data_IF_648120359196
#
_entry.id   IF_648120359196
#
_cell.length_a   1.000
_cell.length_b   1.000
_cell.length_c   1.000
_cell.angle_alpha   90.00
_cell.angle_beta   90.00
_cell.angle_gamma   90.00
#
_symmetry.space_group_name_H-M   'P 1'
#
loop_
_entity.id
_entity.type
_entity.pdbx_description
1 polymer ?
#
# COMPACT_ATOMS: atom_id res chain seq x y z
N UNK A 1 -3.21 3.54 -28.87
CA UNK A 1 -2.39 3.84 -29.37
C UNK A 1 -1.30 4.75 -28.08
N UNK A 2 -0.01 4.15 -28.21
CA UNK A 2 0.37 5.04 -26.56
C UNK A 2 1.24 6.20 -27.27
N UNK A 3 2.14 6.92 -26.15
CA UNK A 3 2.79 8.37 -26.17
C UNK A 3 3.79 7.88 -27.02
N UNK A 4 4.64 6.87 -26.82
CA UNK A 4 5.66 6.06 -27.73
C UNK A 4 5.99 5.93 -29.30
N UNK A 5 4.77 5.50 -29.31
CA UNK A 5 4.08 5.10 -31.49
C UNK A 5 3.37 6.16 -31.47
N UNK A 6 3.43 7.29 -30.90
CA UNK A 6 2.81 8.68 -31.63
C UNK A 6 4.22 9.12 -31.41
N UNK A 7 5.48 9.36 -30.84
CA UNK A 7 6.25 9.96 -30.88
C UNK A 7 7.12 9.33 -31.65
N UNK A 8 7.36 8.33 -31.82
CA UNK A 8 8.26 7.44 -33.16
C UNK A 8 7.46 7.50 -34.23
N UNK A 9 6.00 7.84 -34.54
CA UNK A 9 5.50 8.32 -36.04
C UNK A 9 5.65 9.57 -36.32
N UNK A 10 5.61 10.38 -34.88
CA UNK A 10 6.35 11.69 -34.91
C UNK A 10 8.07 12.20 -35.82
N UNK A 11 8.86 11.09 -35.10
CA UNK A 11 10.05 10.78 -35.33
C UNK A 11 10.05 10.85 -37.21
N UNK A 12 9.15 9.74 -37.37
CA UNK A 12 9.08 9.42 -38.76
C UNK A 12 8.82 10.24 -39.70
N UNK A 13 7.81 11.40 -39.20
CA UNK A 13 7.28 12.02 -40.47
C UNK A 13 7.42 13.72 -40.22
N UNK A 14 8.46 13.79 -39.38
CA UNK A 14 9.29 14.98 -38.90
C UNK A 14 9.98 15.43 -39.83
N UNK A 15 9.67 16.60 -41.00
CA UNK A 15 10.71 16.87 -42.08
C UNK A 15 11.54 17.79 -41.42
N UNK A 16 12.84 18.26 -41.94
CA UNK A 16 14.22 18.62 -41.38
C UNK A 16 13.85 20.53 -40.76
N UNK A 17 12.50 20.61 -40.34
CA UNK A 17 12.38 21.99 -40.10
C UNK A 17 13.24 22.34 -38.97
N UNK A 18 13.89 23.49 -38.44
CA UNK A 18 14.23 23.68 -37.16
C UNK A 18 13.30 23.25 -35.85
N UNK A 19 11.96 23.65 -35.88
CA UNK A 19 11.19 23.59 -34.70
C UNK A 19 11.06 22.02 -34.50
N UNK A 20 10.90 20.99 -35.66
CA UNK A 20 11.11 19.68 -35.21
C UNK A 20 12.14 19.69 -34.29
N UNK A 21 13.23 19.73 -35.05
CA UNK A 21 14.83 19.34 -34.52
C UNK A 21 14.73 19.67 -32.50
N UNK A 22 14.39 20.72 -32.33
CA UNK A 22 13.95 21.51 -31.12
C UNK A 22 13.16 20.31 -30.61
N UNK A 23 12.17 20.11 -30.76
CA UNK A 23 11.09 18.98 -30.37
C UNK A 23 11.76 18.00 -29.57
N UNK A 24 12.58 17.18 -30.84
CA UNK A 24 13.02 15.98 -30.83
C UNK A 24 14.34 15.78 -29.50
N UNK A 25 14.97 16.96 -29.76
CA UNK A 25 15.96 17.33 -29.15
C UNK A 25 15.66 17.35 -26.98
N UNK A 26 14.27 18.25 -27.48
CA UNK A 26 13.99 18.05 -25.54
C UNK A 26 13.20 16.97 -24.97
N UNK A 27 12.85 16.09 -25.86
CA UNK A 27 12.21 14.96 -25.55
C UNK A 27 12.99 13.73 -26.06
N UNK A 28 14.69 13.68 -26.37
CA UNK A 28 15.22 12.94 -27.00
C UNK A 28 15.75 11.87 -25.44
N UNK A 29 15.76 12.30 -24.30
CA UNK A 29 16.05 11.12 -22.72
C UNK A 29 14.75 11.34 -22.33
N UNK A 30 13.68 11.66 -22.83
CA UNK A 30 12.53 11.41 -21.52
C UNK A 30 12.23 9.88 -22.25
N UNK A 31 11.88 9.55 -21.21
CA UNK A 31 11.00 8.26 -20.81
C UNK A 31 9.68 8.34 -19.89
N UNK A 32 8.60 7.39 -20.90
CA UNK A 32 7.30 7.67 -19.87
C UNK A 32 7.52 7.31 -18.21
N UNK A 33 6.96 8.16 -17.55
CA UNK A 33 6.77 7.85 -15.93
C UNK A 33 6.19 6.45 -15.84
N UNK A 34 7.02 5.92 -15.19
CA UNK A 34 6.60 4.42 -14.80
C UNK A 34 5.43 4.34 -13.91
N UNK A 35 4.27 3.35 -14.27
CA UNK A 35 3.18 3.26 -13.45
C UNK A 35 4.04 3.30 -11.77
N UNK A 36 3.56 4.01 -11.09
CA UNK A 36 3.55 4.28 -9.87
C UNK A 36 3.48 2.79 -9.02
N UNK A 37 4.43 2.29 -8.29
CA UNK A 37 4.40 1.04 -7.94
C UNK A 37 3.29 1.44 -6.65
N UNK A 38 2.52 0.41 -7.06
CA UNK A 38 1.20 0.26 -5.39
C UNK A 38 1.91 -0.81 -4.45
N UNK A 39 2.08 -0.41 -3.31
CA UNK A 39 2.77 -1.07 -2.53
C UNK A 39 2.15 -0.62 -0.98
N UNK A 40 1.84 -2.10 -0.20
CA UNK A 40 1.09 -2.33 0.87
C UNK A 40 1.63 -0.97 1.66
N UNK A 41 0.67 -0.46 2.96
CA UNK A 41 0.61 0.42 3.93
C UNK A 41 1.87 0.21 5.25
N UNK A 42 2.09 -1.12 5.05
CA UNK A 42 3.41 -1.70 6.38
C UNK A 42 5.11 -1.29 5.31
N UNK A 43 4.84 -1.58 4.31
CA UNK A 43 5.91 -0.97 3.20
C UNK A 43 6.50 0.21 3.23
N UNK A 44 5.57 1.11 2.63
CA UNK A 44 5.51 2.16 3.15
C UNK A 44 6.07 3.18 4.24
N UNK A 45 5.60 3.02 5.21
CA UNK A 45 5.42 3.37 6.80
C UNK A 45 7.35 3.40 6.66
N UNK A 46 7.51 2.11 6.67
CA UNK A 46 8.90 1.45 6.65
C UNK A 46 9.82 2.03 5.48
N UNK A 47 9.35 2.19 4.53
CA UNK A 47 10.24 3.61 3.61
C UNK A 47 10.50 4.46 3.84
N UNK A 48 9.30 5.62 4.16
CA UNK A 48 9.19 6.83 4.93
C UNK A 48 10.02 7.19 6.12
N UNK A 49 10.32 6.21 6.94
CA UNK A 49 11.23 5.75 7.89
C UNK A 49 12.44 6.09 7.93
N UNK A 50 12.83 5.14 6.52
CA UNK A 50 13.96 4.70 5.93
C UNK A 50 14.94 5.46 4.63
N UNK A 51 13.92 6.54 4.24
CA UNK A 51 14.07 6.84 2.68
C UNK A 51 15.52 8.25 2.99
N UNK A 52 16.11 8.54 4.39
CA UNK A 52 17.28 9.35 4.57
C UNK A 52 18.43 8.32 4.50
N UNK A 53 18.41 7.24 4.92
CA UNK A 53 19.33 6.07 4.83
C UNK A 53 19.22 4.78 4.34
N UNK A 54 18.33 4.50 3.11
CA UNK A 54 17.98 2.82 2.46
C UNK A 54 18.78 2.28 2.92
N UNK A 55 20.02 2.61 2.54
CA UNK A 55 21.31 1.30 2.59
C UNK A 55 21.51 0.68 3.89
N UNK A 56 21.14 1.48 5.13
CA UNK A 56 21.51 1.09 6.26
C UNK A 56 20.23 0.44 6.72
N UNK A 57 18.68 0.66 6.31
CA UNK A 57 17.81 0.46 6.42
C UNK A 57 17.67 -1.12 6.24
N UNK A 58 18.17 -1.47 4.74
CA UNK A 58 17.82 -2.45 4.34
C UNK A 58 19.16 -3.52 5.17
N UNK A 59 20.09 -3.14 5.61
CA UNK A 59 21.12 -3.59 6.45
C UNK A 59 20.57 -4.27 7.79
N UNK A 60 20.22 -3.06 8.11
CA UNK A 60 19.36 -3.49 9.90
C UNK A 60 18.43 -4.50 9.46
N UNK A 61 17.38 -4.41 8.35
CA UNK A 61 16.35 -5.85 8.45
C UNK A 61 16.89 -6.80 8.07
N UNK A 62 18.36 -7.04 7.26
CA UNK A 62 18.92 -8.09 6.84
C UNK A 62 19.56 -8.75 7.96
N UNK A 63 19.78 -8.31 9.09
CA UNK A 63 20.31 -8.24 9.84
C UNK A 63 19.41 -9.10 11.34
N UNK A 64 18.53 -8.59 11.30
CA UNK A 64 16.97 -8.85 12.44
C UNK A 64 16.41 -10.10 11.97
N UNK A 65 16.44 -10.39 10.80
CA UNK A 65 15.67 -11.69 9.51
C UNK A 65 16.61 -12.62 10.18
N UNK A 66 18.28 -12.20 9.68
CA UNK A 66 19.06 -13.63 10.44
C UNK A 66 19.03 -13.93 12.17
N UNK A 67 19.03 -12.85 12.78
CA UNK A 67 18.60 -13.26 14.24
C UNK A 67 17.74 -13.68 14.65
N UNK A 68 16.47 -13.74 14.02
CA UNK A 68 14.96 -14.36 14.69
C UNK A 68 15.15 -15.78 13.67
N UNK A 69 13.99 -17.06 14.66
CA UNK A 69 13.36 -17.65 13.78
C UNK A 69 12.42 -16.87 13.15
N UNK A 70 12.33 -17.76 12.34
CA UNK A 70 10.97 -17.54 11.07
C UNK A 70 9.60 -17.21 11.67
N UNK A 71 9.30 -18.01 12.49
CA UNK A 71 7.79 -17.85 13.45
C UNK A 71 8.02 -16.65 14.11
N UNK A 72 8.73 -15.70 14.61
CA UNK A 72 9.22 -14.18 15.37
C UNK A 72 9.45 -13.34 14.44
N UNK A 73 9.21 -13.41 13.33
CA UNK A 73 9.64 -12.49 12.13
C UNK A 73 8.03 -11.59 11.95
N UNK A 74 8.64 -9.55 11.83
CA UNK A 74 7.29 -8.93 12.24
C UNK A 74 6.84 -8.82 10.60
N UNK A 75 5.97 -8.68 10.51
CA UNK A 75 5.47 -8.24 9.17
C UNK A 75 6.25 -7.60 7.87
N UNK A 76 6.92 -6.55 8.48
CA UNK A 76 8.32 -5.80 7.12
C UNK A 76 9.45 -7.12 7.03
N UNK A 77 9.46 -7.68 8.01
CA UNK A 77 10.85 -8.60 7.74
C UNK A 77 10.41 -10.29 7.07
N UNK A 78 9.30 -10.58 7.01
CA UNK A 78 8.64 -11.38 6.21
C UNK A 78 8.62 -10.73 4.99
N UNK A 79 8.24 -9.35 4.71
CA UNK A 79 8.70 -9.00 3.12
C UNK A 79 9.74 -8.92 2.88
N UNK A 80 10.92 -8.35 3.58
CA UNK A 80 12.08 -8.54 3.28
C UNK A 80 12.67 -10.23 3.07
N UNK A 81 11.98 -11.11 4.07
CA UNK A 81 12.53 -12.66 3.21
C UNK A 81 11.81 -13.57 2.46
N UNK A 82 10.89 -12.36 1.42
CA UNK A 82 10.24 -13.18 0.65
C UNK A 82 8.89 -13.96 0.77
N UNK A 83 8.48 -13.97 1.80
CA UNK A 83 7.81 -14.67 2.33
C UNK A 83 6.26 -14.19 2.12
N UNK A 84 6.13 -12.84 1.62
CA UNK A 84 4.73 -12.36 0.57
C UNK A 84 4.93 -12.57 -0.31
N UNK A 85 3.16 -11.86 -1.23
CA UNK A 85 3.64 -12.12 -2.65
C UNK A 85 4.56 -11.38 -3.72
N UNK A 86 4.97 -10.13 -2.67
CA UNK A 86 6.37 -9.75 -3.50
C UNK A 86 7.84 -10.35 -3.33
N UNK A 87 8.54 -10.85 -4.55
CA UNK A 87 9.53 -12.39 -4.74
C UNK A 87 10.70 -11.08 -4.72
N UNK A 88 10.76 -9.94 -5.20
CA UNK A 88 11.73 -8.98 -4.99
C UNK A 88 11.48 -7.66 -4.30
N UNK A 89 11.83 -7.51 -3.00
CA UNK A 89 11.67 -6.95 -1.99
C UNK A 89 13.12 -5.42 -1.44
N UNK A 90 13.79 -5.79 -2.02
CA UNK A 90 15.05 -4.86 -1.98
C UNK A 90 14.38 -3.90 -3.44
N UNK A 91 14.42 -4.73 -4.81
CA UNK A 91 13.85 -3.79 -6.00
C UNK A 91 13.06 -3.02 -5.47
N UNK A 92 11.94 -2.92 -4.81
CA UNK A 92 10.55 -2.96 -4.50
C UNK A 92 11.42 -1.38 -3.80
N UNK A 93 11.35 -1.48 -2.51
CA UNK A 93 12.00 -0.51 -2.01
C UNK A 93 13.03 0.37 -2.37
N UNK A 94 13.50 0.21 -3.40
CA UNK A 94 14.76 1.01 -4.52
C UNK A 94 13.44 1.71 -5.29
N UNK A 95 12.47 0.95 -5.87
CA UNK A 95 11.91 1.84 -6.68
C UNK A 95 11.04 2.78 -6.48
N UNK A 96 10.83 2.55 -5.19
CA UNK A 96 10.01 3.38 -4.24
C UNK A 96 10.10 4.78 -4.17
N UNK A 97 11.82 5.25 -4.43
CA UNK A 97 12.74 6.65 -4.55
C UNK A 97 12.02 7.49 -5.99
N UNK A 98 11.04 6.81 -6.78
CA UNK A 98 10.99 7.20 -8.07
C UNK A 98 8.89 7.20 -7.49
N UNK A 99 8.72 7.45 -6.68
CA UNK A 99 7.35 7.66 -6.11
C UNK A 99 6.73 6.13 -6.08
N UNK A 100 5.94 6.24 -5.14
CA UNK A 100 4.70 4.84 -5.05
C UNK A 100 2.98 5.34 -4.64
N UNK A 101 2.64 4.48 -5.02
CA UNK A 101 1.17 4.31 -4.13
C UNK A 101 0.93 3.67 -3.08
N UNK A 102 0.06 3.83 -2.19
CA UNK A 102 -0.16 2.81 -1.00
C UNK A 102 -1.40 1.78 -1.90
N UNK A 103 -1.33 0.70 -1.57
CA UNK A 103 -2.45 -0.51 -2.07
C UNK A 103 -3.56 0.34 -1.08
N UNK A 104 -4.91 0.17 -1.36
CA UNK A 104 -5.94 0.73 -0.46
C UNK A 104 -6.52 -1.26 -0.16
N UNK A 105 -6.06 -1.11 1.30
CA UNK A 105 -6.63 -2.39 1.97
C UNK A 105 -8.32 -3.01 1.38
N UNK A 106 -8.42 -4.50 1.28
CA UNK A 106 -9.55 -4.18 1.10
C UNK A 106 -10.43 -4.59 2.62
N UNK A 107 -11.61 -3.78 2.78
CA UNK A 107 -12.09 -3.77 4.06
C UNK A 107 -13.27 -4.70 4.06
N UNK A 108 -13.93 -4.86 5.18
CA UNK A 108 -14.73 -6.26 5.49
C UNK A 108 -15.46 -5.42 6.82
N UNK A 109 -17.03 -6.20 6.42
CA UNK A 109 -17.93 -5.69 7.79
C UNK A 109 -17.74 -6.59 8.30
N UNK A 110 -17.68 -7.12 9.66
CA UNK A 110 -17.98 -7.83 10.65
C UNK A 110 -19.63 -8.01 10.83
N UNK A 111 -20.22 -9.23 10.77
CA UNK A 111 -21.17 -10.07 11.40
C UNK A 111 -21.59 -10.16 12.48
N UNK A 112 -21.61 -9.97 13.09
CA UNK A 112 -22.50 -10.99 14.35
C UNK A 112 -23.21 -12.01 14.10
N UNK A 113 -23.01 -13.78 14.34
CA UNK A 113 -23.81 -14.57 13.77
C UNK A 113 -24.80 -14.51 14.54
N UNK A 114 -24.94 -14.27 15.74
CA UNK A 114 -26.23 -14.18 16.41
C UNK A 114 -27.28 -13.39 16.15
N UNK A 115 -27.01 -12.03 16.38
CA UNK A 115 -27.86 -10.95 16.98
C UNK A 115 -27.78 -10.58 15.67
N UNK A 116 -27.07 -10.66 14.24
CA UNK A 116 -27.08 -9.82 12.93
C UNK A 116 -26.50 -8.80 12.78
N UNK A 117 -26.17 -8.15 13.81
CA UNK A 117 -25.29 -6.67 14.00
C UNK A 117 -24.17 -6.69 13.54
N UNK A 118 -23.57 -5.58 13.45
CA UNK A 118 -22.36 -5.23 13.00
C UNK A 118 -21.81 -4.42 13.81
N UNK A 119 -19.69 -5.11 13.55
CA UNK A 119 -19.15 -4.78 14.89
C UNK A 119 -18.48 -3.21 14.60
N UNK A 120 -18.92 -2.55 15.32
CA UNK A 120 -18.01 -0.90 14.76
C UNK A 120 -16.98 -0.69 16.23
N UNK A 121 -15.96 -0.31 15.58
CA UNK A 121 -15.08 0.66 16.55
C UNK A 121 -15.13 1.95 16.83
N UNK A 122 -14.85 2.48 18.17
CA UNK A 122 -15.15 3.71 18.31
C UNK A 122 -13.74 4.10 19.16
N UNK A 123 -12.45 4.89 18.48
CA UNK A 123 -11.67 5.22 19.58
C UNK A 123 -11.99 6.34 19.85
N UNK A 124 -11.39 6.67 21.32
CA UNK A 124 -11.27 7.96 21.74
C UNK A 124 -10.15 8.71 21.62
N UNK A 125 -9.92 9.87 22.96
CA UNK A 125 -8.82 10.93 22.24
C UNK A 125 -7.96 10.18 22.34
N UNK A 126 -7.43 9.17 22.36
CA UNK A 126 -6.10 7.99 22.53
C UNK A 126 -6.59 6.77 21.77
N UNK A 127 -5.32 6.27 21.25
CA UNK A 127 -5.77 5.31 20.44
C UNK A 127 -5.64 4.03 21.34
N UNK A 128 -5.56 4.03 22.57
CA UNK A 128 -5.29 3.14 23.57
C UNK A 128 -6.51 2.80 23.68
N UNK A 129 -7.73 3.57 23.46
CA UNK A 129 -9.18 3.45 24.14
C UNK A 129 -10.02 3.51 22.94
N UNK A 130 -9.98 2.19 22.25
CA UNK A 130 -10.66 1.57 21.13
C UNK A 130 -12.01 0.74 22.03
N UNK A 131 -12.74 0.72 21.65
CA UNK A 131 -14.26 -0.03 22.00
C UNK A 131 -14.97 -0.54 21.35
N UNK A 132 -15.29 -1.79 21.18
CA UNK A 132 -16.28 -2.06 19.98
C UNK A 132 -17.58 -2.21 20.34
N UNK A 133 -18.41 -1.73 19.72
CA UNK A 133 -19.62 -1.93 20.05
C UNK A 133 -20.41 -2.90 18.83
N UNK A 134 -21.64 -4.03 18.92
CA UNK A 134 -22.55 -4.01 17.77
C UNK A 134 -23.85 -3.29 17.67
N UNK A 135 -23.71 -2.90 16.60
CA UNK A 135 -24.71 -1.88 15.51
C UNK A 135 -25.70 -2.63 14.22
N UNK A 136 -26.89 -2.05 14.62
CA UNK A 136 -27.86 -2.63 13.46
C UNK A 136 -27.20 -1.84 12.04
N UNK A 137 -26.60 -0.67 11.44
CA UNK A 137 -26.42 -0.31 10.57
C UNK A 137 -24.67 -0.28 10.13
N UNK A 138 -24.21 -0.35 8.90
CA UNK A 138 -23.19 -0.25 8.09
C UNK A 138 -23.71 1.33 7.86
N UNK A 139 -22.72 2.50 8.52
CA UNK A 139 -22.84 3.80 8.89
C UNK A 139 -21.48 4.29 7.96
N UNK A 140 -21.88 4.63 7.04
CA UNK A 140 -20.65 4.98 5.70
C UNK A 140 -20.27 6.53 5.92
N UNK A 141 -20.28 7.18 7.14
CA UNK A 141 -19.68 8.29 7.31
C UNK A 141 -18.27 8.78 7.73
N UNK A 142 -17.64 7.99 6.97
CA UNK A 142 -16.09 8.53 7.27
C UNK A 142 -15.72 9.89 7.36
N UNK A 143 -15.45 10.03 8.51
CA UNK A 143 -14.62 11.73 8.55
C UNK A 143 -14.98 12.23 10.03
N UNK A 144 -13.81 12.60 10.84
CA UNK A 144 -14.01 12.73 12.15
C UNK A 144 -14.29 11.87 13.47
N UNK A 145 -12.91 11.62 14.25
CA UNK A 145 -12.47 11.05 15.29
C UNK A 145 -12.94 9.73 15.34
N UNK A 146 -11.95 8.68 15.01
CA UNK A 146 -11.96 7.75 15.69
C UNK A 146 -12.09 6.12 15.31
N UNK A 147 -13.95 6.36 15.04
CA UNK A 147 -14.95 5.01 14.68
C UNK A 147 -15.22 4.36 13.56
N UNK A 148 -14.57 3.22 13.04
CA UNK A 148 -15.48 2.74 11.84
C UNK A 148 -15.76 1.63 11.79
N UNK A 149 -17.11 1.20 10.42
CA UNK A 149 -17.34 0.13 10.83
C UNK A 149 -16.78 -0.72 9.90
N UNK A 150 -16.02 -1.07 9.02
CA UNK A 150 -15.22 -1.57 8.29
C UNK A 150 -13.98 -2.09 8.83
N UNK A 151 -12.57 -3.08 8.64
CA UNK A 151 -11.89 -3.00 9.19
C UNK A 151 -10.79 -3.83 7.84
N UNK A 152 -9.64 -3.68 8.07
CA UNK A 152 -8.61 -4.56 7.57
C UNK A 152 -8.90 -6.16 7.66
N UNK A 153 -7.76 -7.01 7.43
CA UNK A 153 -7.48 -8.58 7.54
C UNK A 153 -6.56 -8.44 8.90
N UNK A 154 -6.32 -7.60 8.73
CA UNK A 154 -4.79 -7.13 10.38
C UNK A 154 -5.67 -7.01 11.22
N UNK A 155 -6.41 -6.07 11.15
CA UNK A 155 -7.31 -5.40 12.65
C UNK A 155 -7.99 -6.96 12.92
N UNK A 156 -8.80 -7.77 12.16
CA UNK A 156 -9.83 -8.75 12.54
C UNK A 156 -8.75 -9.88 13.19
N UNK A 157 -7.90 -9.89 12.55
CA UNK A 157 -6.59 -10.98 13.16
C UNK A 157 -6.11 -10.77 14.58
N UNK A 158 -6.04 -9.56 15.03
CA UNK A 158 -5.76 -8.90 15.82
C UNK A 158 -7.19 -8.76 17.09
N UNK A 159 -8.12 -8.98 16.45
CA UNK A 159 -9.20 -9.48 17.62
C UNK A 159 -9.59 -10.30 18.50
N UNK A 160 -9.09 -10.48 19.63
CA UNK A 160 -9.14 -11.11 20.27
C UNK A 160 -10.82 -11.95 20.82
N UNK A 161 -12.05 -11.97 19.94
CA UNK A 161 -13.08 -11.37 20.00
C UNK A 161 -13.75 -12.24 18.99
N UNK A 162 -15.16 -12.86 18.98
CA UNK A 162 -16.19 -13.32 18.35
C UNK A 162 -16.10 -14.38 17.45
N UNK A 163 -17.34 -14.86 16.83
CA UNK A 163 -17.78 -15.46 15.97
C UNK A 163 -18.53 -14.67 14.51
N UNK A 164 -17.61 -14.01 13.72
CA UNK A 164 -18.24 -13.47 12.92
C UNK A 164 -18.82 -13.93 11.65
N UNK A 165 -19.54 -13.54 10.46
CA UNK A 165 -19.51 -13.55 9.29
C UNK A 165 -19.17 -12.55 8.55
N UNK A 166 -17.72 -12.78 7.58
CA UNK A 166 -16.62 -11.59 7.25
C UNK A 166 -17.60 -11.23 6.04
N UNK A 167 -18.00 -9.92 5.29
CA UNK A 167 -18.51 -9.59 4.10
C UNK A 167 -17.38 -8.47 4.12
N UNK A 168 -17.13 -8.75 2.33
CA UNK A 168 -16.20 -8.02 1.98
C UNK A 168 -16.84 -6.72 1.34
N UNK A 169 -16.15 -5.49 1.31
CA UNK A 169 -16.72 -4.00 1.36
C UNK A 169 -16.54 -4.07 -0.59
N UNK A 170 -17.72 -4.47 -1.42
CA UNK A 170 -17.25 -3.49 -2.53
C UNK A 170 -16.93 -2.18 -3.09
N UNK A 171 -16.12 -1.92 -4.03
CA UNK A 171 -15.70 -0.35 -4.19
C UNK A 171 -17.02 0.36 -4.79
#
# INVERSE_FOLDING_TARGET
>A
MTFEEEFEKFKLTAGASPKHKKIINHFKDWQPQQALQEVPQFVADWFDENKGDLEFGIYCENLNINNKPERELSTIEKFFNSETENKNPIETVIRMKDGYTVEKPQLFYLKNKITGKYLRSYTGLSMDDTTFRYEEVKDERVGGFGGGTTFTQQEIDSLETGSYEIIEVEE
#
